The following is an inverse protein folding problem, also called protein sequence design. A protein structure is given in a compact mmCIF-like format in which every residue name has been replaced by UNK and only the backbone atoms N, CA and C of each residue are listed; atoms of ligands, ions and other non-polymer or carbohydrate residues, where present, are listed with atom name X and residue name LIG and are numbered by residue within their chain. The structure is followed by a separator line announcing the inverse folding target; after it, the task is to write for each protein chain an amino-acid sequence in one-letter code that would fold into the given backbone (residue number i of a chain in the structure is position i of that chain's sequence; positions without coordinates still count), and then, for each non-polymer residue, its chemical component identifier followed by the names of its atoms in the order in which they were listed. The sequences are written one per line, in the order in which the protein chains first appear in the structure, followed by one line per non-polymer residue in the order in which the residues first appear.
data_IF_838902446057
#
_entry.id   IF_838902446057
#
_cell.length_a   1.000
_cell.length_b   1.000
_cell.length_c   1.000
_cell.angle_alpha   90.00
_cell.angle_beta   90.00
_cell.angle_gamma   90.00
#
_symmetry.space_group_name_H-M   'P 1'
#
loop_
_entity.id
_entity.type
_entity.pdbx_description
1 polymer ?
#
# COMPACT_ATOMS: atom_id res chain seq x y z
N UNK A 1 3.33 -5.12 -12.48
CA UNK A 1 2.99 -6.45 -11.41
C UNK A 1 3.66 -7.29 -12.11
N UNK A 2 4.68 -8.16 -11.65
CA UNK A 2 4.76 -10.00 -12.05
C UNK A 2 3.80 -10.52 -11.67
N UNK A 3 3.57 -10.94 -12.88
CA UNK A 3 2.20 -12.12 -11.92
C UNK A 3 2.14 -13.33 -10.68
N UNK A 4 3.64 -13.93 -11.19
CA UNK A 4 4.43 -14.80 -9.69
C UNK A 4 4.01 -14.28 -8.57
N UNK A 5 4.48 -12.73 -8.16
CA UNK A 5 4.49 -12.58 -6.71
C UNK A 5 3.07 -12.47 -5.91
N UNK A 6 2.18 -12.60 -7.12
CA UNK A 6 0.57 -13.22 -6.59
C UNK A 6 -0.16 -13.97 -6.94
N UNK A 7 0.15 -14.50 -7.89
CA UNK A 7 -0.01 -16.06 -8.55
C UNK A 7 0.94 -17.14 -8.73
N UNK A 8 1.48 -18.15 -7.98
CA UNK A 8 2.06 -18.81 -7.88
C UNK A 8 2.08 -19.62 -8.87
N UNK A 9 3.19 -19.69 -10.52
CA UNK A 9 2.58 -19.85 -11.97
C UNK A 9 1.43 -19.42 -12.87
N UNK A 10 1.61 -20.28 -13.80
CA UNK A 10 0.19 -20.14 -14.29
C UNK A 10 -1.13 -19.73 -14.29
N UNK A 11 -1.29 -19.64 -13.34
CA UNK A 11 -2.32 -19.98 -12.62
C UNK A 11 -3.01 -18.74 -12.38
N UNK A 12 -4.44 -18.15 -13.03
CA UNK A 12 -5.32 -16.83 -12.35
C UNK A 12 -5.53 -16.87 -11.30
N UNK A 13 -5.46 -17.91 -10.45
CA UNK A 13 -6.10 -17.53 -8.93
C UNK A 13 -4.50 -17.40 -8.17
N UNK A 14 -4.98 -16.45 -7.50
CA UNK A 14 -3.74 -15.82 -6.34
C UNK A 14 -3.85 -16.71 -5.34
N UNK A 15 -2.49 -16.83 -4.52
CA UNK A 15 -2.16 -17.61 -4.12
C UNK A 15 -2.25 -17.02 -2.50
N UNK A 16 -1.70 -15.44 -2.55
CA UNK A 16 -2.28 -14.60 -1.29
C UNK A 16 -1.45 -14.98 -0.15
N UNK A 17 0.23 -15.06 -0.15
CA UNK A 17 0.82 -15.12 0.78
C UNK A 17 0.25 -14.78 2.42
N UNK A 18 -0.74 -13.91 2.35
CA UNK A 18 -0.73 -13.19 3.45
C UNK A 18 -2.09 -12.69 3.51
N UNK A 19 -3.03 -13.54 3.58
CA UNK A 19 -3.90 -14.33 3.46
C UNK A 19 -5.12 -13.08 4.60
N UNK A 20 -4.45 -12.38 5.46
CA UNK A 20 -5.46 -11.23 6.20
C UNK A 20 -5.81 -10.45 5.60
N UNK A 21 -5.24 -9.85 4.62
CA UNK A 21 -4.45 -8.65 4.14
C UNK A 21 -5.80 -8.78 2.43
N UNK A 22 -6.60 -9.87 2.28
CA UNK A 22 -7.23 -10.71 1.46
C UNK A 22 -8.53 -9.53 1.37
N UNK A 23 -9.09 -8.72 0.10
CA UNK A 23 -8.54 -9.26 -1.42
C UNK A 23 -7.60 -8.14 -1.88
N UNK A 24 -7.07 -7.42 -0.76
CA UNK A 24 -6.09 -6.07 -1.22
C UNK A 24 -4.79 -6.30 -1.98
N UNK A 25 -4.09 -5.62 -2.65
CA UNK A 25 -2.49 -5.24 -2.79
C UNK A 25 -1.87 -6.27 -1.95
N UNK A 26 -1.90 -5.62 -0.83
CA UNK A 26 -1.34 -6.13 0.43
C UNK A 26 -0.97 -7.78 1.07
N UNK A 27 -2.44 -8.21 0.59
CA UNK A 27 -2.56 -9.80 0.46
C UNK A 27 -1.11 -10.64 -0.16
N UNK A 28 -0.51 -9.81 -1.10
CA UNK A 28 0.49 -10.11 -2.05
C UNK A 28 1.72 -10.02 -1.84
N UNK A 29 1.26 -8.08 -1.37
CA UNK A 29 2.94 -7.73 -1.33
C UNK A 29 2.92 -7.61 0.27
N UNK A 30 2.87 -7.86 1.21
CA UNK A 30 2.98 -6.98 2.64
C UNK A 30 4.57 -6.97 2.74
N UNK A 31 5.32 -7.96 2.54
CA UNK A 31 6.57 -7.50 2.18
C UNK A 31 7.23 -6.99 1.86
N UNK A 32 6.96 -6.44 1.09
CA UNK A 32 7.62 -5.64 0.00
C UNK A 32 6.59 -3.88 0.53
N UNK A 33 6.47 -3.72 1.97
CA UNK A 33 6.11 -2.55 1.91
C UNK A 33 7.07 -1.75 2.96
N UNK A 34 7.64 -0.67 1.94
CA UNK A 34 8.49 -0.15 3.13
C UNK A 34 8.18 0.88 4.09
N UNK A 35 7.76 1.07 5.12
CA UNK A 35 7.08 1.67 5.72
C UNK A 35 7.61 3.61 6.12
N UNK A 36 9.01 3.85 5.39
CA UNK A 36 9.69 5.01 5.64
C UNK A 36 8.76 5.72 4.16
N UNK A 37 8.35 5.26 3.13
CA UNK A 37 8.38 6.13 2.17
C UNK A 37 6.44 6.54 2.00
N UNK A 38 5.77 6.09 3.53
CA UNK A 38 4.52 5.99 3.41
C UNK A 38 4.24 6.55 4.49
N UNK A 39 4.66 8.43 4.46
CA UNK A 39 4.69 9.37 5.75
C UNK A 39 3.17 9.46 5.19
N UNK A 40 2.34 9.73 6.60
CA UNK A 40 1.16 10.24 7.09
C UNK A 40 1.13 11.81 7.59
N UNK A 41 2.13 12.48 8.66
CA UNK A 41 2.65 13.30 8.81
C UNK A 41 4.62 13.40 9.00
N UNK A 42 4.93 15.37 8.97
CA UNK A 42 5.93 15.06 8.92
C UNK A 42 6.68 15.71 10.62
N UNK A 43 5.73 16.26 11.24
CA UNK A 43 5.71 16.72 12.61
C UNK A 43 4.77 16.33 13.58
N UNK A 44 4.35 15.63 14.56
CA UNK A 44 5.41 14.55 15.04
C UNK A 44 5.32 13.69 13.74
N UNK A 45 6.63 13.05 13.47
CA UNK A 45 7.17 11.74 12.05
C UNK A 45 6.03 10.71 12.30
N UNK A 46 5.06 10.72 11.52
CA UNK A 46 4.19 9.24 11.52
C UNK A 46 4.26 8.54 10.23
N UNK A 47 4.00 7.51 10.41
CA UNK A 47 3.93 6.84 8.63
C UNK A 47 2.41 6.06 9.13
N UNK A 48 2.40 5.22 7.56
CA UNK A 48 1.08 4.74 7.67
C UNK A 48 1.62 3.22 7.86
N UNK A 49 1.23 2.55 8.41
CA UNK A 49 1.44 0.62 8.18
C UNK A 49 0.81 0.09 7.39
N UNK A 50 1.38 -0.65 6.94
CA UNK A 50 0.64 -1.52 5.60
C UNK A 50 -0.95 -2.41 6.07
N UNK A 51 -1.21 -2.37 7.05
CA UNK A 51 -2.80 -1.97 7.39
C UNK A 51 -3.41 -1.53 7.71
N UNK A 52 -3.03 -0.40 7.07
CA UNK A 52 -3.95 1.22 7.09
C UNK A 52 -3.96 1.45 5.66
N UNK A 53 -2.77 0.84 5.00
CA UNK A 53 -2.51 1.20 3.02
C UNK A 53 -2.42 -0.11 2.58
N UNK A 54 -3.85 -1.17 2.91
CA UNK A 54 -4.03 -2.20 2.41
C UNK A 54 -3.86 -2.15 0.26
N UNK A 55 -4.86 -1.33 0.26
CA UNK A 55 -4.82 -0.73 -0.93
C UNK A 55 -3.52 0.24 -1.32
N UNK A 56 -2.73 0.09 -1.71
CA UNK A 56 -1.87 1.08 -2.58
C UNK A 56 -1.96 1.96 -3.61
N UNK A 57 -3.14 1.08 -4.19
CA UNK A 57 -3.76 1.76 -5.39
C UNK A 57 -4.78 2.82 -5.54
N UNK A 58 -5.22 3.11 -4.27
CA UNK A 58 -6.34 3.89 -3.35
C UNK A 58 -5.41 5.52 -3.29
N UNK A 59 -6.46 5.87 -2.57
CA UNK A 59 -6.47 7.46 -2.10
C UNK A 59 -5.66 6.88 -0.83
N UNK A 60 -4.39 8.14 -0.42
CA UNK A 60 -3.71 8.18 0.43
C UNK A 60 -3.59 10.32 0.65
N UNK A 61 -3.16 10.46 2.37
CA UNK A 61 -3.47 11.42 2.35
C UNK A 61 -2.00 11.97 3.25
N UNK A 62 -0.76 13.03 3.33
CA UNK A 62 -0.53 13.74 3.89
C UNK A 62 -1.11 14.56 4.62
N UNK A 63 -0.56 14.55 6.05
CA UNK A 63 -1.54 15.69 6.40
C UNK A 63 -0.24 16.60 7.64
N UNK A 64 -0.91 17.85 7.81
CA UNK A 64 -0.28 18.96 8.58
C UNK A 64 -0.08 18.54 9.66
N UNK A 65 -0.50 17.94 10.39
CA UNK A 65 -0.28 17.48 11.69
C UNK A 65 -0.97 16.35 12.29
N UNK A 66 -0.64 15.49 13.74
CA UNK A 66 -1.16 13.90 14.23
C UNK A 66 -3.21 14.24 14.36
N UNK A 67 -3.28 15.09 14.54
CA UNK A 67 -4.87 15.37 14.29
C UNK A 67 -5.89 14.65 13.42
N UNK A 68 -4.97 14.61 11.81
CA UNK A 68 -5.47 14.47 10.48
C UNK A 68 -6.87 14.72 10.27
N UNK A 69 -6.73 16.21 10.45
CA UNK A 69 -8.03 17.14 9.75
C UNK A 69 -7.50 17.52 8.92
N UNK A 70 -6.97 17.74 9.00
CA UNK A 70 -6.43 18.98 7.79
C UNK A 70 -5.58 18.05 6.81
N UNK A 71 -5.66 17.94 5.51
CA UNK A 71 -4.96 17.35 4.52
C UNK A 71 -4.34 18.32 3.67
N UNK A 72 -2.70 18.14 3.72
CA UNK A 72 -1.78 18.96 3.42
C UNK A 72 -1.52 18.54 2.05
N UNK A 73 -1.42 17.34 1.58
CA UNK A 73 -1.38 16.76 0.46
C UNK A 73 -2.44 15.22 0.04
N UNK A 74 -2.78 15.24 -0.94
CA UNK A 74 -3.60 14.16 -1.44
C UNK A 74 -2.67 13.63 -2.18
N UNK A 75 -2.53 12.16 -2.40
CA UNK A 75 -1.68 11.26 -3.24
C UNK A 75 -2.35 10.07 -3.85
N UNK A 76 -2.84 9.91 -4.66
CA UNK A 76 -4.11 9.02 -5.14
C UNK A 76 -3.03 7.93 -6.34
N UNK A 77 -3.49 6.77 -6.63
CA UNK A 77 -3.33 6.14 -7.62
C UNK A 77 -1.61 6.29 -7.54
N UNK A 78 -0.79 6.13 -6.70
CA UNK A 78 0.97 6.19 -6.74
C UNK A 78 1.28 4.78 -6.80
N UNK A 79 0.42 3.63 -6.81
CA UNK A 79 1.19 2.52 -7.39
C UNK A 79 -0.43 1.61 -8.19
N UNK A 80 -0.46 1.30 -9.40
CA UNK A 80 -0.71 0.85 -10.44
C UNK A 80 -0.46 -0.77 -10.19
N UNK A 81 -1.59 -1.74 -11.10
CA UNK A 81 -0.98 -2.71 -11.19
C UNK A 81 -0.21 -3.06 -13.02
N UNK A 82 -0.40 -2.06 -13.70
CA UNK A 82 0.29 -1.31 -14.72
C UNK A 82 1.98 -1.33 -14.30
N UNK A 83 2.02 -0.90 -13.48
CA UNK A 83 3.56 -0.40 -12.93
C UNK A 83 4.33 -1.71 -12.18
N UNK A 84 5.30 -1.30 -13.21
CA UNK A 84 6.53 -2.63 -12.80
C UNK A 84 6.96 -2.86 -11.58
N UNK A 85 6.41 -2.13 -10.83
CA UNK A 85 7.67 -1.84 -9.05
C UNK A 85 6.40 -1.54 -8.21
N UNK A 86 6.69 -1.80 -7.15
CA UNK A 86 5.75 -1.06 -6.10
C UNK A 86 6.48 0.06 -5.12
#
# INVERSE_FOLDING_TARGET
MLWVDCHASNTQTATWPYSGYKPECAGCHANDYEVTEHKKVDSPRLYYQVSELRNCAGSCHRYTDNTFSTIERSRNSEHKTSDGSF
#
